data_IF_295564259088
#
_entry.id   IF_295564259088
#
_cell.length_a   1.000
_cell.length_b   1.000
_cell.length_c   1.000
_cell.angle_alpha   90.00
_cell.angle_beta   90.00
_cell.angle_gamma   90.00
#
_symmetry.space_group_name_H-M   'P 1'
#
loop_
_entity.id
_entity.type
_entity.pdbx_description
1 polymer ?
#
# COMPACT_ATOMS: atom_id res chain seq x y z
N UNK A 1 22.46 -15.53 -3.90
CA UNK A 1 21.81 -16.06 -3.83
C UNK A 1 20.94 -15.64 -2.30
N UNK A 2 19.92 -14.94 -2.48
CA UNK A 2 19.59 -14.17 -1.21
C UNK A 2 18.19 -14.83 -1.17
N UNK A 3 17.84 -15.57 0.19
CA UNK A 3 16.58 -16.09 0.59
C UNK A 3 15.27 -15.20 0.41
N UNK A 4 15.10 -14.27 -0.94
CA UNK A 4 14.23 -13.68 -0.99
C UNK A 4 13.10 -14.37 -2.49
N UNK A 5 11.64 -14.55 -2.05
CA UNK A 5 11.10 -14.97 -2.69
C UNK A 5 10.06 -13.99 -3.22
N UNK A 6 9.10 -13.53 -4.04
CA UNK A 6 8.47 -12.49 -5.01
C UNK A 6 7.29 -13.38 -5.12
N UNK A 7 5.75 -12.88 -4.86
CA UNK A 7 4.64 -13.40 -5.24
C UNK A 7 3.70 -12.24 -5.81
N UNK A 8 3.77 -12.28 -7.26
CA UNK A 8 2.57 -11.62 -7.68
C UNK A 8 1.32 -11.67 -7.80
N UNK A 9 0.62 -10.95 -8.50
CA UNK A 9 -0.94 -10.87 -8.66
C UNK A 9 -1.64 -11.30 -6.93
N UNK A 10 -1.14 -11.32 -6.32
CA UNK A 10 -1.90 -11.62 -5.11
C UNK A 10 -2.34 -10.54 -3.52
N UNK A 11 -3.32 -10.64 -3.57
CA UNK A 11 -3.97 -9.47 -2.96
C UNK A 11 -3.87 -9.81 -1.18
N UNK A 12 -3.63 -9.61 0.02
CA UNK A 12 -4.31 -9.58 1.13
C UNK A 12 -5.75 -9.77 1.41
N UNK A 13 -6.32 -10.45 2.19
CA UNK A 13 -7.42 -10.53 2.43
C UNK A 13 -8.11 -10.63 3.86
N UNK A 14 -7.13 -11.11 4.44
CA UNK A 14 -7.26 -10.99 6.08
C UNK A 14 -5.57 -11.40 6.81
N UNK A 15 -5.70 -11.58 8.20
CA UNK A 15 -4.54 -11.81 8.57
C UNK A 15 -4.49 -12.99 9.64
N UNK A 16 -3.51 -13.87 10.06
CA UNK A 16 -3.53 -14.83 10.89
C UNK A 16 -2.67 -14.13 12.31
N UNK A 17 -3.57 -14.26 13.26
CA UNK A 17 -3.09 -14.78 14.74
C UNK A 17 -2.90 -15.70 15.42
N UNK A 18 -2.01 -15.48 16.47
CA UNK A 18 -1.58 -16.94 17.20
C UNK A 18 -2.11 -16.62 18.53
N UNK A 19 -2.17 -17.92 18.93
CA UNK A 19 -3.05 -17.80 20.50
C UNK A 19 -3.54 -16.89 21.65
N UNK A 20 -2.26 -16.11 21.56
CA UNK A 20 -2.41 -14.98 22.26
C UNK A 20 -2.78 -13.71 21.28
N UNK A 21 -3.01 -13.79 20.25
CA UNK A 21 -3.25 -12.67 19.23
C UNK A 21 -2.60 -11.81 18.59
N UNK A 22 -0.94 -12.30 18.88
CA UNK A 22 -0.15 -11.41 17.95
C UNK A 22 -0.06 -12.23 16.48
N UNK A 23 0.66 -10.95 15.26
CA UNK A 23 0.32 -11.32 14.37
C UNK A 23 1.61 -12.50 14.00
N UNK A 24 0.62 -13.87 13.36
CA UNK A 24 1.12 -14.87 12.68
C UNK A 24 1.00 -14.78 11.31
N UNK A 25 1.24 -14.43 10.81
CA UNK A 25 0.98 -14.29 9.32
C UNK A 25 -0.10 -13.53 8.21
N UNK A 26 -0.67 -13.80 6.90
CA UNK A 26 -1.45 -12.97 6.14
C UNK A 26 -2.08 -14.20 5.72
N UNK A 27 -3.52 -13.77 4.75
CA UNK A 27 -4.55 -14.78 4.15
C UNK A 27 -4.22 -13.64 2.55
N UNK A 28 -3.79 -14.42 2.03
CA UNK A 28 -3.64 -14.20 0.56
C UNK A 28 -4.89 -14.56 -0.55
N UNK A 29 -5.25 -14.17 -1.93
CA UNK A 29 -6.44 -14.64 -2.55
C UNK A 29 -5.28 -14.44 -3.59
N UNK A 30 -5.42 -15.12 -4.94
CA UNK A 30 -4.98 -15.02 -6.15
C UNK A 30 -5.89 -16.16 -6.90
N UNK A 31 -4.93 -16.56 -8.02
CA UNK A 31 -5.40 -17.62 -9.19
C UNK A 31 -5.95 -18.94 -8.66
N UNK A 32 -5.20 -19.14 -7.52
CA UNK A 32 -4.84 -20.58 -6.58
C UNK A 32 -5.98 -20.64 -5.60
N UNK A 33 -6.82 -19.28 -5.86
CA UNK A 33 -7.38 -19.47 -4.54
C UNK A 33 -7.08 -18.58 -3.48
N UNK A 34 -8.02 -19.21 -2.07
CA UNK A 34 -6.99 -18.76 -0.76
C UNK A 34 -6.01 -19.10 -0.04
N UNK A 35 -5.05 -19.19 0.71
CA UNK A 35 -3.77 -19.23 1.09
C UNK A 35 -3.68 -18.88 2.24
N UNK A 36 -3.05 -19.34 3.51
CA UNK A 36 -2.41 -18.57 4.46
C UNK A 36 -0.46 -18.63 4.26
N UNK A 37 -0.28 -17.63 4.80
CA UNK A 37 1.24 -17.59 4.65
C UNK A 37 1.71 -16.97 6.41
N UNK A 38 2.48 -17.89 7.18
CA UNK A 38 2.74 -17.67 8.61
C UNK A 38 4.27 -17.06 8.21
N UNK A 39 4.81 -15.97 9.04
CA UNK A 39 5.72 -15.40 9.20
C UNK A 39 5.87 -14.51 11.24
N UNK A 40 6.94 -14.28 10.95
CA UNK A 40 7.65 -13.76 12.51
C UNK A 40 7.00 -12.13 12.34
N UNK A 41 6.91 -11.54 11.09
CA UNK A 41 7.00 -10.28 11.49
C UNK A 41 6.23 -10.26 10.02
N UNK A 42 5.93 -8.18 9.96
CA UNK A 42 4.80 -7.94 9.10
C UNK A 42 5.52 -6.88 8.12
N UNK A 43 6.37 -6.25 7.16
CA UNK A 43 6.31 -5.08 7.03
C UNK A 43 5.10 -4.66 6.06
N UNK A 44 4.02 -4.15 6.48
CA UNK A 44 2.52 -3.76 5.81
C UNK A 44 3.68 -2.08 4.75
N UNK A 45 4.23 -2.58 3.51
CA UNK A 45 4.25 -1.17 2.57
C UNK A 45 3.04 -1.18 1.37
N UNK A 46 2.11 -1.40 2.39
CA UNK A 46 0.72 -1.01 1.11
C UNK A 46 0.79 0.22 1.47
N UNK A 47 0.24 1.05 -0.23
CA UNK A 47 0.07 2.87 0.17
C UNK A 47 -0.87 3.50 1.84
N UNK A 48 -1.83 2.45 1.93
CA UNK A 48 -3.00 2.97 3.22
C UNK A 48 -2.80 2.14 4.32
N UNK A 49 -1.52 1.52 4.45
CA UNK A 49 -1.69 0.66 5.62
C UNK A 49 -2.39 -0.62 5.51
N UNK A 50 -2.68 -1.01 5.07
CA UNK A 50 -3.99 -2.22 4.55
C UNK A 50 -4.07 -3.52 5.69
N UNK A 51 -3.08 -3.91 5.94
CA UNK A 51 -2.90 -4.63 6.91
C UNK A 51 -2.84 -4.14 8.20
N UNK A 52 -2.24 -3.35 8.15
CA UNK A 52 -2.15 -2.52 9.99
C UNK A 52 -3.55 -2.36 10.18
N UNK A 53 -4.59 -1.99 9.22
CA UNK A 53 -5.99 -1.88 9.37
C UNK A 53 -6.45 -3.54 10.41
N UNK A 54 -6.47 -4.37 9.40
CA UNK A 54 -6.63 -5.98 9.04
C UNK A 54 -5.93 -6.28 10.62
N UNK A 55 -5.12 -6.19 11.01
CA UNK A 55 -4.92 -6.59 12.12
C UNK A 55 -5.11 -5.64 13.48
N UNK A 56 -5.65 -4.37 13.19
CA UNK A 56 -6.32 -3.46 14.53
C UNK A 56 -5.34 -2.53 14.81
N UNK A 57 -4.40 -2.08 13.94
CA UNK A 57 -3.58 -0.91 14.78
C UNK A 57 -4.15 0.01 14.54
N UNK A 58 -3.80 0.60 15.96
CA UNK A 58 -3.97 2.15 16.35
C UNK A 58 -3.84 3.24 15.09
N UNK A 59 -4.47 4.33 14.85
CA UNK A 59 -4.24 4.93 14.43
C UNK A 59 -5.27 6.31 14.54
N UNK A 60 -4.66 7.50 14.12
CA UNK A 60 -5.16 8.80 14.18
C UNK A 60 -5.97 8.88 13.34
N UNK A 61 -7.36 9.58 14.11
CA UNK A 61 -8.55 9.54 13.10
C UNK A 61 -8.45 10.07 12.14
N UNK A 62 -9.35 9.54 11.16
CA UNK A 62 -8.94 10.46 9.87
C UNK A 62 -9.81 11.60 9.88
N UNK A 63 -9.33 13.14 9.08
CA UNK A 63 -9.98 14.51 8.68
C UNK A 63 -10.72 14.49 7.62
N UNK A 64 -11.22 14.70 7.43
CA UNK A 64 -12.22 14.58 6.09
C UNK A 64 -12.03 15.89 5.56
N UNK A 65 -12.20 16.35 4.44
CA UNK A 65 -11.85 17.69 3.53
C UNK A 65 -10.55 17.29 2.37
N UNK A 66 -10.54 18.51 1.87
CA UNK A 66 -9.92 18.95 0.59
C UNK A 66 -8.07 18.00 0.91
N UNK A 67 -8.12 17.48 0.19
CA UNK A 67 -6.39 16.86 -0.52
C UNK A 67 -5.87 16.70 -1.87
N UNK A 68 -4.71 17.25 -1.53
CA UNK A 68 -4.04 16.58 -3.14
C UNK A 68 -3.62 15.58 -3.66
N UNK A 69 -3.97 15.54 -4.98
CA UNK A 69 -4.28 14.06 -5.75
C UNK A 69 -3.48 14.17 -7.40
N UNK A 70 -2.25 13.52 -7.46
CA UNK A 70 -1.29 13.68 -8.90
C UNK A 70 -2.12 12.47 -9.61
N UNK A 71 -1.98 12.85 -11.15
CA UNK A 71 -2.42 11.60 -11.95
C UNK A 71 -1.62 12.24 -13.21
N UNK A 72 -1.08 10.99 -14.08
CA UNK A 72 0.11 11.38 -14.75
C UNK A 72 -0.70 10.44 -16.03
N UNK A 73 -1.05 11.20 -17.34
CA UNK A 73 -1.19 10.85 -18.49
C UNK A 73 -0.11 11.04 -19.94
N UNK A 74 -0.68 9.95 -20.85
CA UNK A 74 0.57 9.94 -21.87
C UNK A 74 -0.17 10.10 -23.10
N UNK A 75 0.01 10.82 -23.75
CA UNK A 75 0.07 11.27 -25.08
C UNK A 75 -1.43 12.17 -25.53
N UNK A 76 -1.90 12.73 -24.70
CA UNK A 76 -2.89 14.06 -24.53
C UNK A 76 -2.29 15.41 -24.78
N UNK A 77 -2.86 16.65 -24.64
CA UNK A 77 -2.97 17.29 -24.27
C UNK A 77 -3.44 18.28 -22.85
N UNK A 78 -2.37 18.90 -22.15
CA UNK A 78 -2.90 19.76 -20.97
C UNK A 78 -4.44 20.06 -21.45
N UNK A 79 -5.21 19.73 -20.41
CA UNK A 79 -6.65 20.17 -20.17
C UNK A 79 -6.46 21.02 -18.73
N UNK A 80 -7.54 21.74 -18.90
CA UNK A 80 -8.05 23.03 -17.92
C UNK A 80 -9.20 22.55 -17.55
N UNK A 81 -9.55 22.58 -16.36
CA UNK A 81 -10.89 22.27 -15.34
C UNK A 81 -11.07 22.56 -13.89
N UNK A 82 -12.16 23.36 -13.38
CA UNK A 82 -12.17 24.23 -12.43
C UNK A 82 -11.64 23.07 -10.92
N UNK A 83 -11.59 21.74 -11.43
CA UNK A 83 -10.81 21.24 -9.88
C UNK A 83 -9.21 20.89 -10.80
N UNK A 84 -8.75 20.90 -11.83
CA UNK A 84 -7.44 20.78 -11.97
C UNK A 84 -6.92 22.25 -11.62
N UNK A 85 -5.61 21.50 -10.56
CA UNK A 85 -4.93 23.36 -10.19
C UNK A 85 -3.81 23.24 -10.85
N UNK A 86 -3.11 22.75 -11.46
CA UNK A 86 -2.08 22.52 -11.85
C UNK A 86 -2.21 21.20 -13.68
N UNK A 87 -1.83 21.93 -14.82
CA UNK A 87 -1.79 20.43 -15.14
C UNK A 87 -0.27 21.04 -16.14
N UNK A 88 0.59 20.39 -16.22
CA UNK A 88 1.89 20.23 -16.31
C UNK A 88 2.43 19.84 -17.62
N UNK A 89 3.10 19.51 -18.92
CA UNK A 89 3.58 18.99 -19.59
C UNK A 89 5.50 18.76 -18.93
N UNK A 90 5.41 17.29 -18.79
CA UNK A 90 6.78 16.85 -18.46
C UNK A 90 7.99 17.00 -19.68
N UNK A 91 9.19 17.59 -18.92
CA UNK A 91 10.24 17.77 -20.19
C UNK A 91 10.79 16.59 -20.92
N UNK A 92 10.12 15.31 -20.46
CA UNK A 92 10.62 14.25 -21.38
C UNK A 92 9.46 13.07 -21.53
N UNK A 93 8.77 12.96 -22.83
CA UNK A 93 7.84 12.34 -23.42
C UNK A 93 8.43 10.99 -23.88
N UNK A 94 7.45 10.05 -23.84
CA UNK A 94 7.66 8.59 -23.62
C UNK A 94 7.38 7.88 -25.23
N UNK A 95 8.36 7.37 -25.55
CA UNK A 95 8.16 7.28 -27.20
C UNK A 95 7.71 5.65 -26.62
N UNK A 96 6.81 5.26 -27.98
CA UNK A 96 6.23 3.47 -28.00
C UNK A 96 6.56 3.75 -29.35
N UNK A 97 7.34 2.71 -29.38
CA UNK A 97 8.16 2.25 -30.84
C UNK A 97 8.38 3.72 -31.81
N UNK A 98 8.14 4.27 -32.78
CA UNK A 98 8.43 5.20 -33.57
C UNK A 98 8.15 6.79 -33.11
N UNK A 99 6.72 6.77 -31.96
CA UNK A 99 6.10 7.72 -31.36
C UNK A 99 6.47 8.38 -30.49
N UNK A 100 6.65 9.33 -30.36
CA UNK A 100 6.77 9.81 -29.45
C UNK A 100 5.69 11.18 -28.60
N UNK A 101 5.36 10.55 -27.52
CA UNK A 101 3.87 11.13 -26.94
C UNK A 101 4.30 12.10 -25.70
N UNK A 102 3.88 13.11 -25.48
CA UNK A 102 3.38 14.05 -24.29
C UNK A 102 3.18 13.18 -22.88
N UNK A 103 3.74 14.03 -22.16
CA UNK A 103 3.51 13.23 -20.55
C UNK A 103 2.91 14.14 -19.80
N UNK A 104 1.63 14.29 -18.93
CA UNK A 104 1.03 15.26 -18.67
C UNK A 104 0.89 15.02 -16.87
N UNK A 105 1.16 15.67 -16.42
CA UNK A 105 1.14 15.20 -14.96
C UNK A 105 -0.26 16.27 -14.22
N UNK A 106 -1.16 16.15 -13.49
CA UNK A 106 -1.98 16.78 -13.28
C UNK A 106 -2.47 16.83 -12.08
N UNK A 107 -2.44 17.87 -11.32
CA UNK A 107 -2.57 18.41 -9.90
C UNK A 107 -4.05 18.44 -9.36
N UNK A 108 -4.87 17.97 -8.85
CA UNK A 108 -5.87 17.96 -7.93
C UNK A 108 -5.94 18.07 -6.29
N UNK A 109 -6.92 19.28 -6.33
CA UNK A 109 -7.51 19.36 -4.84
C UNK A 109 -8.70 18.65 -4.84
N UNK A 110 -9.18 18.03 -4.00
CA UNK A 110 -10.52 17.03 -4.23
C UNK A 110 -10.76 17.15 -2.79
N UNK A 111 -12.50 17.04 -2.24
CA UNK A 111 -12.60 16.67 -0.84
C UNK A 111 -12.86 15.20 -0.76
N UNK A 112 -12.22 14.72 0.46
CA UNK A 112 -12.33 13.26 0.66
C UNK A 112 -13.16 13.34 1.70
N UNK A 113 -14.54 12.26 1.90
CA UNK A 113 -14.86 12.04 2.85
C UNK A 113 -14.79 11.49 4.12
N UNK A 114 -14.02 10.12 3.87
CA UNK A 114 -13.72 9.62 5.30
C UNK A 114 -12.60 8.56 4.01
N UNK A 115 -11.86 7.92 4.74
CA UNK A 115 -10.66 6.75 4.76
C UNK A 115 -11.63 5.72 3.69
N UNK A 116 -12.28 5.73 4.02
CA UNK A 116 -13.03 4.02 2.77
C UNK A 116 -12.69 4.19 1.54
N UNK A 117 -12.32 3.07 0.32
CA UNK A 117 -12.45 2.46 -0.68
C UNK A 117 -13.64 3.20 -1.95
N UNK A 118 -14.16 3.77 -0.87
CA UNK A 118 -15.36 4.09 -1.61
C UNK A 118 -15.18 5.61 -2.11
N UNK A 119 -14.79 6.38 -1.20
CA UNK A 119 -14.25 7.94 -0.83
C UNK A 119 -13.51 7.65 -1.81
N UNK A 120 -12.26 6.96 -2.23
CA UNK A 120 -10.98 7.30 -3.00
C UNK A 120 -11.77 6.70 -4.60
N UNK A 121 -12.51 5.55 -4.57
CA UNK A 121 -12.98 5.21 -5.97
C UNK A 121 -14.12 6.32 -6.24
N UNK A 122 -14.38 7.08 -5.97
CA UNK A 122 -15.19 8.15 -6.26
C UNK A 122 -14.14 9.46 -6.30
N UNK A 123 -13.20 9.71 -6.11
CA UNK A 123 -12.07 10.79 -6.20
C UNK A 123 -11.21 9.98 -7.35
N UNK A 124 -10.91 9.20 -7.81
CA UNK A 124 -10.46 8.40 -8.89
C UNK A 124 -11.13 8.62 -9.93
N UNK A 125 -12.66 8.13 -10.21
CA UNK A 125 -13.10 8.15 -10.85
C UNK A 125 -13.52 9.92 -11.97
N UNK A 126 -13.82 10.52 -10.70
CA UNK A 126 -13.56 12.47 -11.31
C UNK A 126 -11.94 12.62 -11.93
N UNK A 127 -11.00 12.10 -11.52
CA UNK A 127 -10.03 12.41 -12.06
C UNK A 127 -9.67 11.56 -13.55
N UNK A 128 -10.27 10.69 -13.52
CA UNK A 128 -9.76 10.29 -14.66
C UNK A 128 -10.96 10.37 -15.35
N UNK A 129 -12.51 10.94 -15.36
CA UNK A 129 -13.20 11.69 -15.94
C UNK A 129 -12.85 12.73 -16.93
N UNK A 130 -11.91 13.69 -15.91
CA UNK A 130 -11.69 15.14 -16.45
C UNK A 130 -10.28 14.59 -17.25
N UNK A 131 -9.65 13.85 -17.16
CA UNK A 131 -8.22 13.20 -17.46
C UNK A 131 -8.23 12.63 -18.93
N UNK A 132 -9.29 11.78 -19.12
CA UNK A 132 -9.50 10.68 -20.67
C UNK A 132 -9.87 11.75 -21.52
N UNK A 133 -8.89 11.09 -22.49
CA UNK A 133 -8.77 11.68 -23.97
C UNK A 133 -8.06 10.52 -25.09
N UNK A 134 -9.27 10.73 -26.08
CA UNK A 134 -9.24 9.79 -27.08
C UNK A 134 -7.66 9.50 -27.50
N UNK A 135 -6.72 10.35 -27.48
CA UNK A 135 -5.40 10.09 -27.84
C UNK A 135 -4.57 9.57 -26.70
N UNK A 136 -4.76 9.46 -25.57
CA UNK A 136 -4.71 8.83 -24.44
C UNK A 136 -3.94 7.48 -24.93
N UNK A 137 -2.67 7.03 -24.53
CA UNK A 137 -2.06 6.13 -25.14
C UNK A 137 -1.53 4.82 -23.66
N UNK A 138 -1.63 5.99 -22.54
CA UNK A 138 -1.49 5.03 -21.72
C UNK A 138 -1.58 6.25 -20.01
N UNK A 139 -1.64 5.84 -18.98
CA UNK A 139 -1.76 6.27 -17.94
C UNK A 139 -1.18 5.97 -16.24
N UNK A 140 -1.68 6.36 -15.75
CA UNK A 140 -0.73 5.53 -13.97
C UNK A 140 -1.69 4.75 -13.75
N UNK A 141 -1.61 3.46 -13.45
CA UNK A 141 -2.40 2.57 -12.53
C UNK A 141 -2.98 3.29 -11.22
N UNK A 142 -1.90 3.91 -10.37
CA UNK A 142 -2.77 4.41 -9.18
C UNK A 142 -2.62 6.09 -9.18
N UNK A 143 -3.91 6.19 -8.30
CA UNK A 143 -3.31 7.86 -8.02
C UNK A 143 -2.04 8.15 -6.65
N UNK A 144 -1.10 8.97 -7.42
CA UNK A 144 -0.08 9.39 -6.27
C UNK A 144 -1.25 10.59 -5.24
N UNK A 145 -0.80 10.25 -3.74
CA UNK A 145 -1.22 11.28 -2.50
C UNK A 145 -0.60 11.04 -1.21
N UNK A 146 -0.96 11.44 -0.36
CA UNK A 146 -0.10 11.20 0.90
C UNK A 146 -1.34 11.05 1.81
N UNK A 147 -1.95 9.47 2.49
CA UNK A 147 -2.74 9.53 3.12
C UNK A 147 -2.66 10.33 4.27
N UNK A 148 -4.16 11.46 4.92
CA UNK A 148 -4.40 12.00 6.50
C UNK A 148 -3.85 11.33 7.13
N UNK A 149 -4.33 9.81 7.67
CA UNK A 149 -4.14 8.61 8.24
C UNK A 149 -2.85 8.52 8.68
N UNK A 150 -2.30 8.42 9.68
CA UNK A 150 -0.98 7.73 10.25
C UNK A 150 -1.58 6.95 11.25
N UNK A 151 -0.19 5.52 11.42
CA UNK A 151 -0.75 5.15 12.56
C UNK A 151 -0.21 5.64 13.56
N UNK A 152 -0.83 5.35 15.33
CA UNK A 152 0.23 5.28 16.19
C UNK A 152 1.31 4.20 16.42
N UNK A 153 2.65 4.99 16.49
CA UNK A 153 4.19 4.49 16.53
C UNK A 153 4.87 3.85 17.96
N UNK A 154 5.25 3.14 17.69
CA UNK A 154 6.13 3.23 19.12
C UNK A 154 7.02 4.74 19.37
N UNK A 155 7.14 5.19 18.62
CA UNK A 155 7.78 6.37 19.25
C UNK A 155 7.39 7.66 17.80
N UNK A 156 6.61 8.80 17.75
CA UNK A 156 5.70 9.33 16.44
C UNK A 156 7.43 10.57 16.75
N UNK A 157 7.93 10.66 15.19
CA UNK A 157 8.75 11.42 14.66
C UNK A 157 8.15 12.88 14.22
N UNK A 158 8.29 13.84 14.99
CA UNK A 158 8.02 15.17 14.87
C UNK A 158 9.38 16.30 14.99
N UNK A 159 10.87 15.62 14.30
CA UNK A 159 11.48 16.32 13.53
C UNK A 159 11.61 17.50 12.62
N UNK A 160 12.44 17.89 12.36
CA UNK A 160 12.71 18.71 11.27
C UNK A 160 12.26 18.04 9.40
N UNK A 161 11.37 18.33 8.80
CA UNK A 161 11.30 17.61 7.62
C UNK A 161 12.35 17.36 6.71
N UNK A 162 13.84 17.83 7.22
CA UNK A 162 14.88 18.13 6.04
C UNK A 162 15.36 16.56 5.95
N UNK A 163 15.68 15.75 6.60
CA UNK A 163 16.32 14.78 6.73
C UNK A 163 15.76 13.18 7.09
N UNK A 164 15.15 12.90 5.75
CA UNK A 164 14.52 11.58 5.65
C UNK A 164 15.89 10.96 5.81
N UNK A 165 17.06 10.78 5.59
CA UNK A 165 18.09 9.73 6.25
C UNK A 165 18.32 9.46 7.58
N UNK A 166 17.60 10.45 8.66
CA UNK A 166 17.75 9.82 9.73
C UNK A 166 16.31 9.76 10.84
N UNK A 167 15.63 9.50 9.91
CA UNK A 167 14.29 8.79 10.45
C UNK A 167 14.26 7.80 11.63
N UNK A 168 14.20 7.70 12.55
CA UNK A 168 13.74 6.40 13.77
C UNK A 168 13.13 5.51 12.82
N UNK A 169 13.12 4.05 12.83
CA UNK A 169 12.71 2.94 12.65
C UNK A 169 11.24 2.40 13.54
N UNK A 170 11.47 3.39 14.73
CA UNK A 170 10.32 3.45 15.73
C UNK A 170 8.87 3.77 15.52
N UNK A 171 9.20 4.70 14.58
CA UNK A 171 8.14 5.98 13.87
C UNK A 171 6.86 5.10 13.03
N UNK A 172 8.41 3.82 12.65
CA UNK A 172 7.17 2.92 11.75
C UNK A 172 6.56 2.03 12.12
N UNK A 173 7.17 1.72 13.71
CA UNK A 173 6.71 0.31 14.47
C UNK A 173 5.72 0.75 14.85
N UNK A 174 4.32 -0.40 14.85
CA UNK A 174 2.84 -0.39 15.37
C UNK A 174 3.52 -0.27 16.80
N UNK A 175 2.40 0.57 17.52
CA UNK A 175 2.63 0.42 19.14
C UNK A 175 2.09 0.00 19.80
N UNK A 176 0.48 -0.97 19.26
CA UNK A 176 -0.47 -1.39 19.96
C UNK A 176 0.37 -3.31 19.37
N UNK A 177 0.77 -3.15 17.68
CA UNK A 177 0.88 -4.85 17.19
C UNK A 177 2.52 -5.28 17.48
N UNK A 178 2.61 -6.07 18.07
CA UNK A 178 3.84 -6.80 18.09
C UNK A 178 4.40 -7.03 16.59
N UNK A 179 5.84 -6.76 16.45
CA UNK A 179 6.05 -7.35 14.69
C UNK A 179 5.70 -6.78 13.64
N UNK A 180 4.73 -5.88 13.38
CA UNK A 180 3.84 -5.16 12.59
C UNK A 180 4.91 -3.55 12.62
N UNK A 181 5.53 -3.68 11.40
CA UNK A 181 6.44 -2.14 10.72
C UNK A 181 5.24 -1.79 9.55
N UNK A 182 5.06 -0.72 9.75
CA UNK A 182 4.43 0.45 8.51
C UNK A 182 5.20 1.24 7.62
N UNK A 183 5.54 0.53 6.31
CA UNK A 183 6.53 0.81 5.65
C UNK A 183 6.01 1.82 4.14
N UNK A 184 5.29 3.24 4.84
CA UNK A 184 5.17 3.82 3.50
C UNK A 184 4.65 5.37 4.98
N UNK A 185 3.40 6.18 3.68
CA UNK A 185 3.31 7.52 3.85
C UNK A 185 2.13 7.23 5.19
N UNK A 186 1.67 6.12 5.39
CA UNK A 186 1.03 6.28 6.92
C UNK A 186 1.79 5.63 8.06
N UNK A 187 3.18 5.82 7.85
CA UNK A 187 4.18 5.87 9.13
C UNK A 187 4.16 7.68 9.99
N UNK A 188 4.02 7.36 11.30
CA UNK A 188 3.77 8.23 11.98
C UNK A 188 5.12 9.95 11.93
N UNK A 189 4.91 9.98 10.92
CA UNK A 189 6.19 11.64 10.59
C UNK A 189 5.31 12.43 10.03
N UNK A 190 5.78 13.42 9.81
CA UNK A 190 5.57 14.57 9.00
C UNK A 190 4.87 14.87 7.90
N UNK A 191 3.22 14.93 7.50
CA UNK A 191 3.11 14.82 5.83
C UNK A 191 4.00 15.15 5.32
N UNK A 192 4.98 16.28 5.01
CA UNK A 192 5.46 17.10 4.56
C UNK A 192 6.97 16.11 4.21
N UNK A 193 7.10 15.09 5.14
CA UNK A 193 8.11 14.17 5.21
C UNK A 193 8.03 12.81 4.20
N UNK A 194 6.66 12.67 4.88
CA UNK A 194 5.67 11.66 3.97
C UNK A 194 6.06 11.86 2.58
N UNK A 195 5.71 12.81 2.17
CA UNK A 195 5.36 13.27 0.48
C UNK A 195 6.84 12.62 0.08
N UNK A 196 8.29 13.39 0.99
CA UNK A 196 9.20 13.15 0.63
C UNK A 196 9.88 11.77 0.32
N UNK A 197 9.47 10.77 1.36
CA UNK A 197 9.79 9.33 1.70
C UNK A 197 9.54 8.33 0.74
N UNK A 198 8.09 8.73 0.04
CA UNK A 198 7.67 8.37 -1.13
C UNK A 198 7.88 8.37 -2.48
N UNK A 199 9.46 9.06 -2.16
CA UNK A 199 9.89 9.37 -3.67
C UNK A 199 10.77 8.16 -3.63
N UNK A 200 11.12 8.00 -5.19
CA UNK A 200 11.75 7.07 -5.42
C UNK A 200 13.57 6.53 -4.42
N UNK A 201 14.18 7.10 -4.37
CA UNK A 201 15.27 7.22 -3.57
C UNK A 201 15.62 7.32 -2.21
N UNK A 202 14.61 7.86 -1.64
CA UNK A 202 14.45 7.74 -0.11
C UNK A 202 13.71 6.74 0.37
N UNK A 203 12.57 6.02 -0.96
CA UNK A 203 12.36 4.59 -0.53
C UNK A 203 12.89 3.68 -0.59
N UNK A 204 13.58 3.61 -1.47
CA UNK A 204 14.30 2.27 -1.52
C UNK A 204 15.57 2.51 -0.07
N UNK A 205 15.93 3.88 0.37
CA UNK A 205 16.68 3.90 1.33
C UNK A 205 16.06 3.30 2.60
N UNK A 206 14.85 3.86 3.19
CA UNK A 206 14.03 3.38 4.55
C UNK A 206 14.23 2.15 4.37
N UNK A 207 13.57 1.53 3.10
CA UNK A 207 13.22 0.18 2.20
C UNK A 207 14.44 -0.71 3.34
N UNK A 208 15.29 -0.22 2.64
CA UNK A 208 16.47 -0.87 2.97
C UNK A 208 16.65 -1.18 4.76
N UNK A 209 16.71 0.11 5.11
CA UNK A 209 16.90 0.07 6.76
C UNK A 209 15.80 -0.44 7.12
N UNK A 210 14.73 -0.73 6.72
CA UNK A 210 13.49 -1.20 7.46
C UNK A 210 14.25 -2.71 7.64
N UNK A 211 14.04 -2.83 6.06
CA UNK A 211 14.39 -5.02 5.85
C UNK A 211 15.88 -5.45 7.12
N UNK A 212 16.71 -4.41 7.13
CA UNK A 212 17.88 -4.90 8.29
C UNK A 212 17.40 -4.83 9.46
N UNK A 213 16.55 -3.56 9.97
CA UNK A 213 16.22 -3.54 11.30
C UNK A 213 15.06 -4.63 11.76
N UNK A 214 14.21 -5.18 11.04
CA UNK A 214 13.16 -6.36 11.22
C UNK A 214 14.04 -7.84 11.41
N UNK A 215 15.13 -7.73 10.37
CA UNK A 215 15.56 -8.99 10.14
C UNK A 215 16.27 -9.17 11.76
N UNK A 216 17.14 -8.37 12.02
CA UNK A 216 17.93 -8.42 12.95
C UNK A 216 16.68 -8.66 14.67
N UNK A 217 15.88 -7.77 14.43
CA UNK A 217 15.05 -8.22 15.67
C UNK A 217 14.39 -9.06 16.28
N UNK A 218 13.88 -9.85 14.61
CA UNK A 218 13.17 -11.13 14.88
C UNK A 218 14.09 -12.46 14.56
N UNK A 219 15.40 -12.31 14.57
CA UNK A 219 16.28 -13.39 14.74
C UNK A 219 16.34 -14.55 15.68
N UNK A 220 15.52 -14.18 16.54
CA UNK A 220 15.60 -15.70 17.63
C UNK A 220 14.11 -15.66 17.92
N UNK A 221 13.15 -15.13 17.25
CA UNK A 221 11.86 -15.20 17.47
C UNK A 221 11.84 -16.32 16.35
N UNK A 222 10.99 -17.66 16.75
CA UNK A 222 10.07 -18.50 16.05
C UNK A 222 9.27 -18.34 14.81
N UNK A 223 8.81 -18.90 14.26
CA UNK A 223 7.94 -18.78 13.09
C UNK A 223 6.41 -19.83 14.22
N UNK A 224 5.46 -18.96 14.06
CA UNK A 224 4.55 -19.50 14.74
C UNK A 224 3.67 -20.49 14.87
N UNK A 225 3.98 -21.82 15.43
CA UNK A 225 3.62 -23.05 15.19
C UNK A 225 1.56 -23.00 14.90
N UNK A 226 1.01 -22.42 15.80
CA UNK A 226 -0.43 -22.34 16.01
C UNK A 226 -0.78 -21.01 15.26
N UNK A 227 -1.61 -20.54 13.76
CA UNK A 227 -1.86 -19.39 13.54
C UNK A 227 -3.50 -19.62 13.48
N UNK A 228 -4.48 -18.81 13.53
CA UNK A 228 -6.12 -18.67 13.19
C UNK A 228 -5.93 -17.45 12.24
N UNK A 229 -6.80 -17.38 11.58
CA UNK A 229 -8.03 -16.39 10.91
C UNK A 229 -8.31 -15.66 11.59
N UNK A 230 -8.04 -14.39 11.64
CA UNK A 230 -8.22 -13.59 12.68
C UNK A 230 -9.98 -13.11 12.20
N UNK A 231 -10.78 -12.93 13.09
CA UNK A 231 -12.26 -12.50 12.98
C UNK A 231 -12.27 -10.97 13.36
N UNK A 232 -12.48 -10.81 11.86
CA UNK A 232 -12.92 -9.16 11.47
C UNK A 232 -14.19 -8.98 12.15
N UNK A 233 -14.55 -7.89 13.23
CA UNK A 233 -15.80 -7.39 13.81
C UNK A 233 -16.22 -6.57 12.57
N UNK A 234 -17.29 -7.36 11.66
CA UNK A 234 -17.85 -6.06 10.69
C UNK A 234 -19.06 -5.96 11.25
N UNK A 235 -19.01 -4.32 11.03
CA UNK A 235 -20.04 -3.89 11.50
C UNK A 235 -21.16 -4.15 10.62
N UNK A 236 -22.44 -4.57 10.72
CA UNK A 236 -23.53 -5.16 9.61
C UNK A 236 -23.69 -3.85 8.78
N UNK A 237 -23.49 -2.44 9.39
CA UNK A 237 -24.08 -1.51 8.52
C UNK A 237 -22.89 -1.31 7.47
N UNK A 238 -22.00 -2.02 7.46
CA UNK A 238 -20.44 -1.83 5.99
C UNK A 238 -21.06 -3.01 5.52
N UNK A 239 -21.76 -3.99 5.52
CA UNK A 239 -21.84 -5.39 4.94
C UNK A 239 -22.30 -4.79 3.00
N UNK A 240 -21.88 -4.94 1.65
CA UNK A 240 -22.04 -4.90 1.11
C UNK A 240 -21.37 -3.48 0.60
N UNK A 241 -20.89 -2.39 1.56
CA UNK A 241 -20.20 -1.39 0.73
C UNK A 241 -18.87 -1.36 0.11
N UNK A 242 -18.79 -1.79 -1.04
CA UNK A 242 -17.04 -2.35 -1.63
C UNK A 242 -16.50 -1.40 -2.15
N UNK A 243 -17.04 -0.10 -1.60
CA UNK A 243 -16.30 1.26 -1.93
C UNK A 243 -16.09 1.14 -3.50
N UNK A 244 -15.82 0.03 -4.59
CA UNK A 244 -15.64 0.32 -5.63
C UNK A 244 -17.38 0.98 -6.89
N UNK A 245 -17.93 0.51 -5.86
CA UNK A 245 -19.36 0.93 -6.68
C UNK A 245 -19.73 2.46 -6.59
N UNK A 246 -19.85 2.27 -7.98
CA UNK A 246 -20.50 3.95 -8.12
C UNK A 246 -22.25 3.50 -8.73
N UNK A 247 -22.79 3.99 -8.18
CA UNK A 247 -24.43 4.04 -8.25
C UNK A 247 -24.37 4.21 -9.69
N UNK A 248 -25.36 3.94 -10.65
CA UNK A 248 -26.47 2.58 -10.41
C UNK A 248 -26.00 1.47 -10.58
N UNK A 249 -24.72 1.09 -11.48
CA UNK A 249 -23.76 -0.12 -11.81
C UNK A 249 -23.74 -0.87 -11.24
N UNK A 250 -23.57 -0.57 -9.77
CA UNK A 250 -23.07 -1.58 -8.35
C UNK A 250 -23.81 -0.78 -7.38
N UNK A 251 -24.79 -1.10 -7.20
CA UNK A 251 -25.62 -0.65 -6.29
C UNK A 251 -24.86 -1.11 -4.50
N UNK A 252 -24.29 -0.20 -3.81
CA UNK A 252 -23.50 -0.64 -2.49
C UNK A 252 -24.46 -1.26 -1.61
N UNK A 253 -25.65 -1.52 -1.94
CA UNK A 253 -26.53 -2.07 -0.92
C UNK A 253 -26.89 -3.40 -0.79
N UNK A 254 -26.26 -3.96 -0.03
CA UNK A 254 -26.54 -5.69 0.77
C UNK A 254 -28.18 -5.79 0.67
N UNK A 255 -28.01 -6.95 -0.84
CA UNK A 255 -29.25 -7.85 -0.75
C UNK A 255 -29.33 -8.95 0.08
N UNK A 256 -28.58 -9.50 0.77
CA UNK A 256 -28.45 -11.17 1.25
C UNK A 256 -27.17 -11.40 1.64
N UNK A 257 -27.07 -12.44 2.46
CA UNK A 257 -26.04 -13.01 2.47
C UNK A 257 -26.10 -14.60 1.76
N UNK A 258 -24.54 -15.00 1.61
CA UNK A 258 -24.63 -16.37 0.81
C UNK A 258 -23.53 -16.70 1.85
N UNK A 259 -24.29 -18.16 2.81
CA UNK A 259 -23.60 -18.58 3.72
C UNK A 259 -22.00 -19.24 3.10
N UNK A 260 -20.80 -19.22 3.67
CA UNK A 260 -19.49 -20.24 3.36
C UNK A 260 -19.41 -21.27 4.39
N UNK A 261 -19.05 -22.35 3.98
CA UNK A 261 -18.89 -23.19 4.86
C UNK A 261 -18.11 -23.25 5.65
N UNK A 262 -17.51 -23.72 6.80
CA UNK A 262 -15.99 -23.58 7.39
C UNK A 262 -15.06 -24.42 6.83
N UNK A 263 -14.31 -24.00 7.10
CA UNK A 263 -12.74 -24.44 5.97
C UNK A 263 -11.47 -24.34 6.99
N UNK A 264 -11.04 -25.16 6.49
CA UNK A 264 -9.02 -24.71 6.41
C UNK A 264 -8.56 -24.23 5.31
N UNK A 265 -7.76 -23.53 5.25
CA UNK A 265 -6.61 -22.54 4.13
C UNK A 265 -5.59 -22.94 3.97
N UNK A 266 -5.00 -23.92 2.87
CA UNK A 266 -3.96 -24.17 2.43
C UNK A 266 -2.72 -23.66 3.25
N UNK A 267 -1.68 -23.98 3.40
CA UNK A 267 -0.46 -23.17 4.24
C UNK A 267 0.76 -22.89 2.53
N UNK A 268 0.47 -22.03 2.31
CA UNK A 268 1.61 -21.60 1.09
C UNK A 268 2.94 -22.06 1.58
N UNK A 269 3.39 -21.37 2.26
CA UNK A 269 4.45 -21.44 3.07
C UNK A 269 4.75 -20.73 4.29
N UNK A 270 5.91 -20.97 5.26
CA UNK A 270 6.42 -20.21 6.48
C UNK A 270 7.82 -19.36 5.88
N UNK A 271 7.45 -18.25 6.71
CA UNK A 271 8.70 -16.73 6.47
C UNK A 271 8.97 -16.64 7.37
N UNK A 272 10.12 -15.32 7.85
CA UNK A 272 10.96 -14.77 9.26
C UNK A 272 10.29 -13.77 8.68
N UNK A 273 10.06 -13.26 7.45
CA UNK A 273 9.47 -11.66 6.94
C UNK A 273 8.79 -11.96 6.01
N UNK A 274 7.15 -11.13 6.04
CA UNK A 274 6.44 -10.91 4.69
C UNK A 274 6.34 -9.47 5.03
N UNK A 275 6.63 -9.00 3.65
CA UNK A 275 6.34 -7.68 3.02
C UNK A 275 5.32 -7.48 2.29
N UNK A 276 4.52 -6.87 2.46
CA UNK A 276 3.09 -6.34 2.10
C UNK A 276 3.20 -5.38 1.00
N UNK A 277 3.15 -5.38 -0.33
CA UNK A 277 3.35 -4.48 -1.72
C UNK A 277 5.13 -4.61 -1.49
N UNK A 278 4.76 -4.94 -2.96
CA UNK A 278 6.21 -5.15 -3.64
C UNK A 278 6.80 -3.32 -4.26
N UNK A 279 6.18 -2.52 -3.82
CA UNK A 279 6.45 -0.90 -4.81
C UNK A 279 8.15 -0.61 -4.00
N UNK A 280 8.54 0.39 -4.57
CA UNK A 280 9.93 0.91 -4.47
C UNK A 280 10.69 0.46 -2.97
N UNK A 281 9.81 1.10 -1.85
CA UNK A 281 10.22 0.51 -0.52
C UNK A 281 9.95 -0.99 -0.19
N UNK A 282 8.95 -1.39 -0.50
CA UNK A 282 9.04 -2.48 0.11
C UNK A 282 10.10 -3.98 -0.49
N UNK A 283 10.04 -3.53 -2.37
CA UNK A 283 11.18 -4.27 -2.60
C UNK A 283 12.31 -4.41 -2.20
N UNK A 284 12.83 -3.02 -2.12
CA UNK A 284 13.93 -2.70 -0.91
C UNK A 284 14.03 -3.32 -0.02
N UNK A 285 13.08 -3.12 1.10
CA UNK A 285 13.27 -3.96 2.70
C UNK A 285 12.92 -5.20 2.29
N UNK A 286 12.68 -6.71 1.29
CA UNK A 286 12.77 -7.41 1.49
C UNK A 286 13.77 -7.97 0.77
N UNK A 287 14.53 -7.14 -0.24
CA UNK A 287 16.04 -7.66 -0.66
C UNK A 287 16.66 -7.86 0.77
N UNK A 288 16.59 -6.69 1.84
CA UNK A 288 17.40 -6.25 2.40
C UNK A 288 17.69 -7.10 3.78
N UNK A 289 16.01 -7.43 3.82
CA UNK A 289 15.70 -8.38 4.99
C UNK A 289 16.45 -10.03 4.94
N UNK A 290 16.08 -10.00 3.51
CA UNK A 290 17.07 -11.65 2.71
C UNK A 290 18.49 -11.84 2.89
N UNK A 291 19.23 -10.20 2.77
CA UNK A 291 20.53 -10.06 2.89
C UNK A 291 21.28 -10.43 4.30
N UNK A 292 19.88 -10.17 5.27
CA UNK A 292 20.37 -10.45 6.69
C UNK A 292 20.19 -11.80 7.10
N UNK A 293 19.71 -12.39 6.15
CA UNK A 293 19.40 -14.27 6.26
C UNK A 293 18.13 -14.32 6.44
N UNK A 294 17.35 -13.28 6.95
CA UNK A 294 15.97 -13.70 6.70
C UNK A 294 14.97 -14.61 5.78
N UNK A 295 14.25 -15.86 5.72
CA UNK A 295 13.93 -16.19 5.18
C UNK A 295 12.68 -15.21 4.74
N UNK A 296 12.72 -14.45 3.07
CA UNK A 296 11.59 -13.17 3.10
C UNK A 296 10.73 -13.72 2.02
N UNK A 297 9.76 -13.16 1.96
CA UNK A 297 8.28 -13.23 0.90
C UNK A 297 7.95 -11.12 0.53
N UNK A 298 8.22 -11.04 -0.89
CA UNK A 298 7.43 -10.24 -1.17
C UNK A 298 6.24 -10.32 -1.59
N UNK A 299 4.79 -9.93 -1.44
CA UNK A 299 3.79 -9.93 -2.16
C UNK A 299 3.46 -9.17 -2.73
N UNK A 300 2.87 -8.64 -4.12
CA UNK A 300 2.59 -7.49 -4.73
C UNK A 300 1.21 -8.23 -6.14
N UNK A 301 0.60 -7.19 -5.63
CA UNK A 301 -0.32 -7.40 -6.55
C UNK A 301 -0.50 -7.35 -8.44
N UNK A 302 0.56 -6.53 -8.34
CA UNK A 302 0.78 -5.94 -9.96
C UNK A 302 1.81 -7.07 -10.44
N UNK A 303 1.99 -6.97 -11.69
CA UNK A 303 2.82 -8.14 -12.33
C UNK A 303 4.28 -8.13 -12.06
N UNK A 304 4.81 -6.81 -11.42
CA UNK A 304 5.87 -6.55 -11.13
C UNK A 304 6.36 -5.27 -9.93
N UNK A 305 7.87 -5.41 -9.93
CA UNK A 305 8.09 -4.61 -8.53
C UNK A 305 8.60 -3.15 -8.74
N UNK A 306 8.32 -2.24 -7.78
CA UNK A 306 9.45 -1.13 -8.00
C UNK A 306 8.23 0.12 -8.06
N UNK A 307 6.75 0.04 -8.07
CA UNK A 307 5.78 0.29 -8.07
C UNK A 307 5.83 1.60 -9.36
N UNK A 308 5.19 2.96 -8.47
CA UNK A 308 5.50 4.12 -9.43
C UNK A 308 6.86 4.48 -10.23
N UNK A 309 8.09 3.85 -9.48
CA UNK A 309 8.91 4.09 -10.08
C UNK A 309 9.73 2.90 -11.62
N UNK A 310 8.35 2.29 -11.44
CA UNK A 310 9.00 0.96 -12.63
C UNK A 310 7.00 0.87 -13.36
N UNK A 311 6.46 0.90 -12.86
CA UNK A 311 5.30 0.07 -13.53
C UNK A 311 4.57 1.21 -13.74
N UNK A 312 4.09 2.23 -13.06
CA UNK A 312 3.53 3.76 -12.53
C UNK A 312 4.66 4.50 -13.54
N UNK A 313 5.31 4.21 -14.15
CA UNK A 313 6.14 5.47 -15.00
C UNK A 313 6.05 6.92 -14.19
N UNK A 314 5.99 6.88 -13.13
CA UNK A 314 6.39 8.11 -12.98
C UNK A 314 8.05 8.35 -12.70
N UNK A 315 8.19 8.74 -13.50
CA UNK A 315 9.98 8.82 -14.00
C UNK A 315 10.94 9.82 -12.75
N UNK A 316 11.25 9.64 -13.16
CA UNK A 316 12.36 10.72 -11.95
C UNK A 316 12.46 12.34 -11.69
#
# INVERSE_FOLDING_TARGET
DNNVQFLYSSYVTNVLTDPSGKPAGVVIANRSGRQAIRCKAIIDATHNASVAGLLGAERKPFIAGSQEFCYTVVGNTPKEAPEIIQAEELSQPIKVGEKSYPVTRYTFHLPLKDDSYASLAEVEQIIRNWTWDIDQVDSSDLLWYIPKQTINSEKAYNGNPVSWRKLPMQAFKSKNIANLWVLGPCAEIPRELAAKVMRPVPALFIGEMMGETVARQIKDIPVPAQATVRQLKVNASNYGQTGELLSPLRPSLQKGFVDSPAGALPVLGSYDVVVMGGGTAGASAGISAAKQGANTLVLEYLHGLGGLSTLGMIGV
#
